data_IF_887771591166
#
_entry.id   IF_887771591166
#
_cell.length_a   1.000
_cell.length_b   1.000
_cell.length_c   1.000
_cell.angle_alpha   90.00
_cell.angle_beta   90.00
_cell.angle_gamma   90.00
#
_symmetry.space_group_name_H-M   'P 1'
#
loop_
_entity.id
_entity.type
_entity.pdbx_description
1 polymer ?
#
# COMPACT_ATOMS: atom_id res chain seq x y z
N UNK A 1 3.15 7.52 11.49
CA UNK A 1 2.44 6.75 10.38
C UNK A 1 3.08 5.08 10.94
N UNK A 2 3.09 3.83 10.14
CA UNK A 2 3.41 2.73 10.79
C UNK A 2 4.09 2.15 9.35
N UNK A 3 5.33 0.94 10.04
CA UNK A 3 5.70 0.09 9.41
C UNK A 3 5.15 -1.04 9.33
N UNK A 4 4.73 -1.86 7.81
CA UNK A 4 3.76 -2.87 7.58
C UNK A 4 4.61 -4.51 8.30
N UNK A 5 5.85 -4.17 8.46
CA UNK A 5 6.81 -5.64 8.15
C UNK A 5 7.02 -6.18 6.63
N UNK A 6 6.45 -5.41 5.97
CA UNK A 6 5.70 -5.85 4.10
C UNK A 6 7.00 -4.60 3.43
N UNK A 7 7.38 -5.65 2.60
CA UNK A 7 8.28 -4.86 1.55
C UNK A 7 7.08 -5.58 0.17
N UNK A 8 7.21 -4.31 -0.80
CA UNK A 8 6.86 -4.81 -2.43
C UNK A 8 8.26 -5.36 -2.95
N UNK A 9 8.45 -6.62 -3.85
CA UNK A 9 9.52 -6.80 -4.54
C UNK A 9 9.35 -7.28 -5.54
N UNK A 10 9.78 -6.65 -6.59
CA UNK A 10 9.50 -7.18 -7.95
C UNK A 10 10.47 -7.41 -9.03
N UNK A 11 10.47 -7.71 -10.53
CA UNK A 11 11.43 -7.83 -11.01
C UNK A 11 11.12 -6.51 -11.94
N UNK A 12 11.96 -5.46 -12.01
CA UNK A 12 11.78 -4.68 -13.15
C UNK A 12 12.44 -4.80 -14.33
N UNK A 13 12.06 -5.24 -15.37
CA UNK A 13 12.79 -5.07 -17.07
C UNK A 13 13.23 -4.16 -17.44
N UNK A 14 12.83 -2.77 -17.01
CA UNK A 14 13.75 -1.74 -17.17
C UNK A 14 15.29 -1.44 -17.23
N UNK A 15 15.44 -1.87 -16.04
CA UNK A 15 16.92 -1.55 -15.66
C UNK A 15 17.18 -2.94 -15.26
N UNK A 16 16.73 -4.16 -15.67
CA UNK A 16 17.42 -5.48 -15.25
C UNK A 16 17.35 -5.37 -13.80
N UNK A 17 16.88 -5.09 -12.36
CA UNK A 17 16.92 -5.06 -11.46
C UNK A 17 15.69 -5.86 -10.49
N UNK A 18 16.21 -6.26 -9.39
CA UNK A 18 14.91 -6.46 -8.09
C UNK A 18 14.51 -4.81 -7.71
N UNK A 19 13.39 -4.43 -7.57
CA UNK A 19 13.11 -3.57 -6.87
C UNK A 19 12.41 -4.11 -5.57
N UNK A 20 12.84 -3.50 -4.45
CA UNK A 20 12.60 -3.60 -2.86
C UNK A 20 12.10 -1.95 -2.34
N UNK A 21 10.89 -2.41 -1.77
CA UNK A 21 9.97 -1.12 -1.76
C UNK A 21 9.24 -1.34 -0.26
N UNK A 22 9.55 -1.04 0.66
CA UNK A 22 9.00 -0.96 2.18
C UNK A 22 7.69 -0.50 2.27
N UNK A 23 6.89 -1.13 3.09
CA UNK A 23 5.26 -0.48 2.87
C UNK A 23 5.21 0.21 3.94
N UNK A 24 4.30 1.06 4.21
CA UNK A 24 3.95 1.99 5.51
C UNK A 24 2.37 2.23 4.95
N UNK A 25 1.72 2.10 6.48
CA UNK A 25 0.47 2.66 6.77
C UNK A 25 0.19 4.03 7.36
N UNK A 26 -0.59 4.58 7.19
CA UNK A 26 -1.32 5.81 7.65
C UNK A 26 -2.79 6.31 7.39
N UNK A 27 -2.97 6.87 8.40
CA UNK A 27 -4.62 7.14 8.31
C UNK A 27 -4.71 8.61 7.92
N UNK A 28 -5.74 8.85 6.98
CA UNK A 28 -5.84 10.48 6.69
C UNK A 28 -7.18 10.88 6.98
N UNK A 29 -7.27 12.01 7.06
CA UNK A 29 -9.07 12.56 7.17
C UNK A 29 -9.68 12.45 5.82
N UNK A 30 -10.64 11.85 5.83
CA UNK A 30 -11.71 12.07 5.09
C UNK A 30 -11.34 12.81 3.67
N UNK A 31 -11.33 14.16 4.12
CA UNK A 31 -11.41 15.44 3.64
C UNK A 31 -9.76 15.71 3.04
N UNK A 32 -9.38 14.87 3.20
CA UNK A 32 -7.84 14.76 2.27
C UNK A 32 -8.11 14.97 1.30
N UNK A 33 -7.19 16.54 0.49
CA UNK A 33 -6.86 16.68 -0.81
C UNK A 33 -5.57 15.66 -1.33
N UNK A 34 -6.24 14.79 -2.40
CA UNK A 34 -5.53 14.00 -3.24
C UNK A 34 -4.70 15.18 -4.06
N UNK A 35 -3.57 14.93 -4.32
CA UNK A 35 -3.07 15.40 -5.99
C UNK A 35 -1.99 14.56 -6.29
N UNK A 36 -1.35 14.38 -7.43
CA UNK A 36 -1.08 13.32 -7.78
C UNK A 36 -0.21 13.75 -8.69
N UNK A 37 1.38 13.15 -9.53
CA UNK A 37 2.21 13.82 -10.22
C UNK A 37 1.85 13.10 -11.71
N UNK A 38 3.02 13.79 -12.48
CA UNK A 38 2.64 12.85 -13.70
C UNK A 38 3.00 11.09 -14.23
N UNK A 39 3.53 10.90 -13.01
CA UNK A 39 3.47 9.43 -12.91
C UNK A 39 2.25 8.98 -12.68
N UNK A 40 1.44 9.62 -12.41
CA UNK A 40 -0.01 8.94 -11.91
C UNK A 40 -0.87 9.56 -13.20
N UNK A 41 -2.16 8.92 -13.26
CA UNK A 41 -3.20 9.23 -13.83
C UNK A 41 -4.57 9.36 -13.17
N UNK A 42 -4.46 8.66 -12.39
CA UNK A 42 -5.90 8.61 -11.74
C UNK A 42 -5.91 8.15 -10.33
N UNK A 43 -7.19 8.66 -9.23
CA UNK A 43 -6.82 8.24 -7.85
C UNK A 43 -8.42 8.11 -7.80
N UNK A 44 -8.67 7.03 -6.83
CA UNK A 44 -9.77 6.87 -6.00
C UNK A 44 -9.75 5.86 -4.10
N UNK A 45 -10.77 6.69 -3.83
CA UNK A 45 -10.76 5.98 -2.24
C UNK A 45 -11.45 4.78 -2.93
N UNK A 46 -11.16 3.36 -2.14
CA UNK A 46 -11.94 2.03 -2.31
C UNK A 46 -12.04 1.27 -1.42
N UNK A 47 -13.22 0.36 -1.19
CA UNK A 47 -13.22 -0.53 -0.47
C UNK A 47 -12.08 -1.48 -0.55
N UNK A 48 -11.84 -2.53 0.79
CA UNK A 48 -10.82 -3.44 0.61
C UNK A 48 -11.19 -4.19 -0.88
N UNK A 49 -12.42 -4.69 -1.41
CA UNK A 49 -12.68 -5.71 -1.94
C UNK A 49 -12.51 -5.20 -3.95
N UNK A 50 -13.04 -3.80 -3.69
CA UNK A 50 -12.66 -2.88 -4.83
C UNK A 50 -11.59 -2.62 -5.31
N UNK A 51 -10.48 -2.61 -4.13
CA UNK A 51 -9.08 -2.38 -4.19
C UNK A 51 -8.25 -3.17 -4.73
N UNK A 52 -8.69 -5.10 -4.36
CA UNK A 52 -8.16 -5.92 -4.43
C UNK A 52 -8.30 -6.32 -5.73
N UNK A 53 -8.98 -5.90 -6.39
CA UNK A 53 -10.29 -6.31 -7.57
C UNK A 53 -9.25 -5.65 -8.45
N UNK A 54 -9.45 -4.56 -8.41
CA UNK A 54 -8.15 -2.96 -9.34
C UNK A 54 -6.78 -3.61 -9.20
N UNK A 55 -5.91 -4.33 -8.36
CA UNK A 55 -4.51 -4.61 -8.40
C UNK A 55 -4.34 -5.75 -9.53
N UNK A 56 -3.09 -5.50 -9.95
CA UNK A 56 -2.62 -6.36 -10.85
C UNK A 56 -1.73 -7.30 -10.80
N UNK A 57 -1.08 -6.95 -9.96
CA UNK A 57 0.26 -7.78 -9.43
C UNK A 57 -0.32 -8.61 -7.85
N UNK A 58 -0.03 -9.81 -7.67
CA UNK A 58 -0.42 -10.84 -6.70
C UNK A 58 0.31 -10.03 -5.11
N UNK A 59 1.39 -10.04 -5.49
CA UNK A 59 2.19 -9.31 -4.31
C UNK A 59 1.72 -8.19 -3.83
N UNK A 60 1.08 -7.19 -4.54
CA UNK A 60 -0.18 -5.72 -4.22
C UNK A 60 -1.05 -6.42 -3.28
N UNK A 61 -2.07 -7.30 -4.01
CA UNK A 61 -3.04 -7.84 -3.43
C UNK A 61 -2.28 -8.07 -1.99
N UNK A 62 -1.36 -9.31 -1.86
CA UNK A 62 -1.26 -9.95 -0.58
C UNK A 62 -0.96 -8.53 0.70
N UNK A 63 0.00 -7.85 0.58
CA UNK A 63 0.51 -7.03 0.36
C UNK A 63 -0.82 -5.34 1.47
N UNK A 64 -1.77 -5.50 0.23
CA UNK A 64 -2.77 -4.72 1.20
C UNK A 64 -3.53 -5.82 1.81
N UNK A 65 -3.80 -6.88 1.57
CA UNK A 65 -4.71 -7.73 2.18
C UNK A 65 -4.09 -7.75 4.33
N UNK A 66 -2.73 -8.16 4.03
CA UNK A 66 -1.84 -7.94 5.11
C UNK A 66 -2.53 -6.53 5.93
N UNK A 67 -2.41 -5.52 5.47
CA UNK A 67 -2.52 -4.37 6.06
C UNK A 67 -3.90 -3.80 6.73
N UNK A 68 -5.00 -4.42 5.66
CA UNK A 68 -6.52 -4.45 5.91
C UNK A 68 -6.63 -5.36 7.52
N UNK A 69 -6.09 -6.37 7.78
CA UNK A 69 -6.02 -7.38 8.18
C UNK A 69 -5.51 -7.00 9.73
N UNK A 70 -4.21 -6.47 9.61
CA UNK A 70 -3.42 -6.07 10.74
C UNK A 70 -3.49 -4.76 11.13
N UNK A 71 -3.59 -3.37 10.56
CA UNK A 71 -3.40 -2.50 10.67
C UNK A 71 -4.96 -1.51 10.73
N UNK A 72 -6.26 -1.81 10.21
CA UNK A 72 -6.99 -1.05 10.00
C UNK A 72 -7.88 -2.05 10.83
N UNK A 73 -8.31 -3.36 10.60
CA UNK A 73 -9.60 -4.06 11.66
C UNK A 73 -8.87 -4.18 12.78
N UNK A 74 -7.56 -4.51 13.24
CA UNK A 74 -6.26 -4.32 14.15
C UNK A 74 -6.05 -3.03 14.57
N UNK A 75 -5.77 -2.57 15.81
CA UNK A 75 -4.91 -1.78 16.22
C UNK A 75 -3.72 -2.11 16.41
N UNK A 76 -2.79 -1.19 15.40
CA UNK A 76 -1.54 -1.67 15.20
C UNK A 76 0.14 -1.57 16.59
N UNK A 77 0.50 -2.72 16.71
CA UNK A 77 1.34 -2.50 17.78
C UNK A 77 2.41 -0.87 17.58
N UNK A 78 2.66 -0.59 18.90
CA UNK A 78 3.05 0.58 19.16
C UNK A 78 4.82 0.90 18.38
N UNK A 79 5.24 -0.30 18.95
CA UNK A 79 6.69 -0.61 17.94
C UNK A 79 6.75 -0.60 16.39
N UNK A 80 5.73 -0.58 16.03
CA UNK A 80 5.57 -0.44 14.69
C UNK A 80 5.74 1.25 13.94
N UNK A 81 5.03 1.95 14.55
CA UNK A 81 4.92 3.41 14.64
C UNK A 81 6.63 3.58 14.40
N UNK A 82 6.19 4.85 13.17
CA UNK A 82 7.41 5.59 12.91
C UNK A 82 6.57 7.09 12.49
#
# INVERSE_FOLDING_TARGET
MYCTDKCEVFFSKDDNSIRIAPVFYVIVSAKAIVSINEEHREYAWLTIDQALNKLSMPLQKEVVRHVYEYFIINTPPSYLRV
#
